data_IF_697843972833
#
_entry.id   IF_697843972833
#
_cell.length_a   1.000
_cell.length_b   1.000
_cell.length_c   1.000
_cell.angle_alpha   90.00
_cell.angle_beta   90.00
_cell.angle_gamma   90.00
#
_symmetry.space_group_name_H-M   'P 1'
#
loop_
_entity.id
_entity.type
_entity.pdbx_description
1 polymer ?
#
# COMPACT_ATOMS: atom_id res chain seq x y z
N UNK A 1 -32.99 -5.22 -2.21
CA UNK A 1 -32.48 -4.65 -3.56
C UNK A 1 -31.17 -4.88 -3.57
N UNK A 2 -31.11 -5.49 -4.76
CA UNK A 2 -30.02 -6.07 -5.82
C UNK A 2 -28.45 -5.31 -5.07
N UNK A 3 -29.10 -3.99 -5.34
CA UNK A 3 -27.44 -3.33 -5.54
C UNK A 3 -26.83 -2.96 -4.08
N UNK A 4 -27.55 -2.55 -2.83
CA UNK A 4 -27.54 -3.29 -1.92
C UNK A 4 -26.74 -4.80 -1.21
N UNK A 5 -27.12 -5.96 -1.82
CA UNK A 5 -26.33 -7.06 -1.75
C UNK A 5 -25.04 -6.63 -2.79
N UNK A 6 -24.85 -6.50 -3.29
CA UNK A 6 -23.69 -6.28 -4.40
C UNK A 6 -22.91 -5.46 -3.67
N UNK A 7 -23.17 -4.49 -3.33
CA UNK A 7 -21.92 -3.88 -2.25
C UNK A 7 -21.82 -4.25 -1.08
N UNK A 8 -22.43 -5.09 -0.86
CA UNK A 8 -22.46 -5.59 0.69
C UNK A 8 -20.96 -6.77 0.72
N UNK A 9 -20.52 -7.79 -0.23
CA UNK A 9 -19.56 -8.54 -0.07
C UNK A 9 -18.05 -7.80 0.67
N UNK A 10 -18.36 -6.55 0.98
CA UNK A 10 -17.12 -6.38 1.31
C UNK A 10 -17.42 -6.15 2.91
N UNK A 11 -18.58 -6.23 3.17
CA UNK A 11 -19.31 -5.89 4.56
C UNK A 11 -18.63 -7.22 5.61
N UNK A 12 -18.83 -6.39 6.92
CA UNK A 12 -18.25 -7.77 8.41
C UNK A 12 -18.81 -8.85 8.00
N UNK A 13 -20.43 -8.60 8.39
CA UNK A 13 -21.53 -9.43 8.09
C UNK A 13 -21.47 -10.14 6.71
N UNK A 14 -21.17 -9.88 5.69
CA UNK A 14 -21.59 -10.46 4.37
C UNK A 14 -19.94 -11.26 3.65
N UNK A 15 -19.32 -10.75 4.64
CA UNK A 15 -17.94 -12.11 3.69
C UNK A 15 -16.65 -12.80 4.75
N UNK A 16 -16.07 -13.36 4.33
CA UNK A 16 -15.07 -13.89 5.29
C UNK A 16 -13.46 -13.43 4.61
N UNK A 17 -12.97 -13.66 5.93
CA UNK A 17 -11.53 -12.77 5.79
C UNK A 17 -11.15 -13.66 4.05
N UNK A 18 -11.32 -14.58 3.79
CA UNK A 18 -10.91 -15.40 2.30
C UNK A 18 -11.60 -14.19 1.65
N UNK A 19 -12.79 -14.08 1.79
CA UNK A 19 -13.42 -13.14 0.78
C UNK A 19 -13.05 -11.82 -0.27
N UNK A 20 -12.60 -11.57 1.73
CA UNK A 20 -12.21 -10.10 1.91
C UNK A 20 -10.70 -9.72 0.75
N UNK A 21 -9.82 -10.88 1.10
CA UNK A 21 -8.44 -11.25 0.95
C UNK A 21 -8.55 -11.14 -1.13
N UNK A 22 -9.42 -11.93 -1.54
CA UNK A 22 -9.56 -12.31 -2.99
C UNK A 22 -10.23 -10.66 -3.49
N UNK A 23 -11.34 -10.08 -2.97
CA UNK A 23 -11.81 -9.01 -2.99
C UNK A 23 -10.22 -7.83 -3.56
N UNK A 24 -10.24 -7.40 -2.61
CA UNK A 24 -8.99 -6.89 -1.80
C UNK A 24 -7.60 -6.84 -3.67
N UNK A 25 -7.41 -8.17 -3.37
CA UNK A 25 -6.53 -8.91 -4.44
C UNK A 25 -7.40 -8.46 -6.35
N UNK A 26 -8.10 -8.74 -6.46
CA UNK A 26 -9.05 -8.13 -7.40
C UNK A 26 -8.91 -6.76 -7.70
N UNK A 27 -9.78 -6.15 -7.01
CA UNK A 27 -9.92 -4.62 -7.21
C UNK A 27 -8.38 -3.96 -7.25
N UNK A 28 -6.98 -4.16 -6.85
CA UNK A 28 -5.56 -3.97 -7.06
C UNK A 28 -4.95 -4.85 -8.29
N UNK A 29 -6.12 -5.49 -9.10
CA UNK A 29 -5.85 -6.16 -10.67
C UNK A 29 -4.36 -6.85 -10.42
N UNK A 30 -4.59 -7.61 -9.58
CA UNK A 30 -3.27 -8.64 -9.50
C UNK A 30 -3.93 -9.94 -9.08
N UNK A 31 -2.89 -11.21 -10.09
CA UNK A 31 -3.56 -11.99 -9.81
C UNK A 31 -3.19 -12.99 -8.22
N UNK A 32 -3.76 -14.18 -8.31
CA UNK A 32 -3.12 -15.06 -7.15
C UNK A 32 -1.87 -15.77 -7.28
N UNK A 33 -0.97 -15.81 -7.82
CA UNK A 33 -0.18 -16.20 -8.42
C UNK A 33 1.22 -14.83 -8.02
N UNK A 34 1.02 -13.58 -8.78
CA UNK A 34 1.81 -12.48 -8.80
C UNK A 34 1.84 -12.29 -7.47
N UNK A 35 0.67 -11.80 -6.29
CA UNK A 35 0.34 -11.45 -5.17
C UNK A 35 1.35 -12.70 -3.56
N UNK A 36 1.18 -14.25 -4.41
CA UNK A 36 1.67 -15.20 -3.68
C UNK A 36 3.48 -14.96 -3.59
N UNK A 37 3.38 -14.84 -5.02
CA UNK A 37 5.18 -14.54 -5.21
C UNK A 37 5.46 -12.93 -4.75
N UNK A 38 5.01 -11.86 -4.64
CA UNK A 38 5.36 -11.02 -4.17
C UNK A 38 5.25 -10.93 -2.43
N UNK A 39 4.77 -11.84 -1.81
CA UNK A 39 4.59 -12.12 -0.75
C UNK A 39 5.56 -13.47 -0.05
N UNK A 40 6.07 -13.55 -1.15
CA UNK A 40 7.10 -14.83 -0.62
C UNK A 40 6.27 -16.21 -0.08
N UNK A 41 4.97 -16.63 -0.54
CA UNK A 41 4.66 -17.94 -0.39
C UNK A 41 4.40 -18.52 -1.65
N UNK A 42 3.54 -19.89 -1.28
CA UNK A 42 3.39 -20.66 -2.50
C UNK A 42 1.80 -20.27 -2.83
N UNK A 43 1.69 -20.74 -3.63
CA UNK A 43 0.28 -20.11 -5.06
C UNK A 43 -0.89 -21.52 -4.12
N UNK A 44 -0.41 -22.19 -3.78
CA UNK A 44 -1.45 -23.01 -3.06
C UNK A 44 -1.46 -22.50 -1.55
N UNK A 45 -0.59 -21.76 -0.72
CA UNK A 45 -0.82 -21.08 0.23
C UNK A 45 -1.78 -19.97 0.29
N UNK A 46 -1.54 -18.99 -1.16
CA UNK A 46 -2.13 -18.29 -1.45
C UNK A 46 -4.20 -18.65 -1.82
N UNK A 47 -4.16 -19.61 -2.41
CA UNK A 47 -5.64 -20.42 -2.42
C UNK A 47 -6.23 -20.75 -1.40
N UNK A 48 -5.30 -21.56 -0.38
CA UNK A 48 -5.56 -21.72 0.81
C UNK A 48 -6.42 -20.84 1.83
N UNK A 49 -5.59 -19.38 2.04
CA UNK A 49 -5.65 -18.21 2.64
C UNK A 49 -7.15 -18.15 2.19
N UNK A 50 -7.67 -17.53 0.58
CA UNK A 50 -8.87 -16.91 0.02
C UNK A 50 -10.08 -18.21 0.03
N UNK A 51 -9.88 -19.13 0.58
CA UNK A 51 -10.93 -20.37 0.45
C UNK A 51 -10.90 -20.56 2.14
N UNK A 52 -10.20 -19.98 2.67
CA UNK A 52 -10.63 -20.27 4.56
C UNK A 52 -10.07 -21.50 4.83
N UNK A 53 -9.41 -21.75 4.24
CA UNK A 53 -8.79 -23.15 4.63
C UNK A 53 -7.30 -23.15 5.98
N UNK A 54 -6.83 -22.03 5.51
CA UNK A 54 -5.83 -21.55 6.44
C UNK A 54 -5.73 -19.92 6.79
N UNK A 55 -5.17 -19.82 7.77
CA UNK A 55 -4.83 -17.93 7.99
C UNK A 55 -3.65 -17.66 7.99
N UNK A 56 -3.17 -16.83 7.44
CA UNK A 56 -1.55 -15.84 7.50
C UNK A 56 -1.66 -15.23 8.71
N UNK A 57 -0.13 -15.60 9.15
CA UNK A 57 0.06 -15.28 10.65
C UNK A 57 0.44 -13.90 10.62
N UNK A 58 0.48 -12.86 11.46
CA UNK A 58 0.56 -11.51 11.42
C UNK A 58 1.82 -10.41 10.67
N UNK A 59 2.97 -11.18 10.47
CA UNK A 59 3.92 -10.47 9.43
C UNK A 59 3.17 -10.58 8.08
N UNK A 60 2.53 -11.76 7.50
CA UNK A 60 1.73 -11.71 5.94
C UNK A 60 0.67 -10.99 5.99
N UNK A 61 0.01 -11.13 7.32
CA UNK A 61 -0.97 -10.06 6.97
C UNK A 61 -0.86 -8.35 6.47
N UNK A 62 0.06 -8.15 7.90
CA UNK A 62 0.99 -6.61 7.67
C UNK A 62 1.40 -6.41 6.04
N UNK A 63 1.78 -7.05 5.52
CA UNK A 63 2.16 -7.51 4.74
C UNK A 63 1.51 -7.40 3.23
N UNK A 64 -0.15 -8.17 3.44
CA UNK A 64 -0.99 -7.92 2.42
C UNK A 64 -1.64 -6.65 2.78
N UNK A 65 -2.17 -6.41 3.47
CA UNK A 65 -2.95 -4.91 3.61
C UNK A 65 -1.76 -3.91 3.32
N UNK A 66 -0.53 -3.55 3.59
CA UNK A 66 -0.15 -2.70 2.52
C UNK A 66 0.29 -2.71 1.75
N UNK A 67 0.25 -4.20 0.78
CA UNK A 67 0.47 -4.11 -0.65
C UNK A 67 -1.12 -3.85 -1.38
N UNK A 68 -2.10 -4.31 -0.44
CA UNK A 68 -3.56 -4.18 -1.40
C UNK A 68 -4.14 -2.66 -1.08
N UNK A 69 -3.52 -1.84 -0.20
CA UNK A 69 -4.00 -0.79 0.26
C UNK A 69 -4.84 -0.83 1.11
N UNK A 70 -5.20 -1.96 2.20
CA UNK A 70 -6.27 -1.97 2.75
C UNK A 70 -6.24 -1.83 3.93
N UNK A 71 -6.96 -1.37 5.40
CA UNK A 71 -6.47 -1.36 6.62
C UNK A 71 -6.21 -2.68 6.46
N UNK A 72 -5.49 -3.18 8.20
CA UNK A 72 -5.03 -4.62 8.38
C UNK A 72 -6.58 -4.98 8.95
N UNK A 73 -7.43 -3.53 10.08
CA UNK A 73 -8.50 -4.47 10.47
C UNK A 73 -9.58 -4.63 9.80
N UNK A 74 -9.55 -3.96 8.65
CA UNK A 74 -10.72 -4.07 7.70
C UNK A 74 -10.42 -5.27 7.15
N UNK A 75 -9.31 -5.93 6.73
CA UNK A 75 -9.34 -7.48 5.98
C UNK A 75 -9.41 -8.30 7.34
N UNK A 76 -9.33 -8.16 8.47
CA UNK A 76 -9.54 -8.84 9.30
C UNK A 76 -11.08 -9.20 10.07
N UNK A 77 -11.68 -7.98 9.94
CA UNK A 77 -12.95 -7.66 10.59
C UNK A 77 -13.99 -7.39 9.28
N UNK A 78 -13.88 -6.47 8.50
CA UNK A 78 -14.31 -5.70 7.21
C UNK A 78 -15.21 -4.90 7.84
N UNK A 79 -14.28 -4.30 8.92
CA UNK A 79 -14.80 -2.87 9.32
C UNK A 79 -13.18 -2.04 8.87
N UNK A 80 -13.66 -0.90 8.20
CA UNK A 80 -12.35 0.19 8.44
C UNK A 80 -11.88 0.14 6.93
N UNK A 81 -10.81 0.81 6.45
CA UNK A 81 -10.69 0.88 5.23
C UNK A 81 -10.28 -0.09 4.30
N UNK A 82 -11.40 -0.34 3.42
CA UNK A 82 -11.36 -1.68 2.29
C UNK A 82 -11.32 -1.08 1.10
N UNK A 83 -11.05 -1.96 -0.47
CA UNK A 83 -10.60 -1.32 -1.40
C UNK A 83 -11.68 -0.32 -2.25
N UNK A 84 -13.03 -0.27 -1.82
CA UNK A 84 -13.81 0.62 -2.60
C UNK A 84 -14.31 2.00 -1.60
N UNK A 85 -13.42 1.70 -0.79
CA UNK A 85 -14.00 2.71 0.79
C UNK A 85 -13.59 4.01 -0.21
N UNK A 86 -14.55 5.28 -0.14
CA UNK A 86 -14.37 6.55 -0.60
C UNK A 86 -12.83 7.50 0.31
N UNK A 87 -12.44 7.88 -0.35
CA UNK A 87 -11.02 8.72 0.26
C UNK A 87 -11.09 9.34 1.13
N UNK A 88 -12.53 9.73 1.60
CA UNK A 88 -12.88 10.49 2.79
C UNK A 88 -12.89 10.31 4.31
N UNK A 89 -12.66 8.83 4.00
CA UNK A 89 -12.16 8.26 5.58
C UNK A 89 -10.88 7.86 5.66
N UNK A 90 -9.91 7.50 4.57
CA UNK A 90 -8.57 7.16 4.58
C UNK A 90 -7.84 8.51 4.21
N UNK A 91 -6.44 8.07 4.33
CA UNK A 91 -5.76 8.80 3.73
C UNK A 91 -6.61 9.53 2.47
N UNK A 92 -6.62 11.08 2.81
CA UNK A 92 -7.10 11.42 1.80
C UNK A 92 -6.77 12.15 0.46
N UNK A 93 -6.88 12.86 -0.52
CA UNK A 93 -5.87 13.06 -1.41
C UNK A 93 -4.93 14.10 -0.98
N UNK A 94 -5.52 14.74 0.10
CA UNK A 94 -5.07 16.09 0.28
C UNK A 94 -3.99 15.34 1.51
N UNK A 95 -4.11 14.06 2.46
CA UNK A 95 -2.91 13.96 2.74
C UNK A 95 -1.57 13.13 2.21
N UNK A 96 -1.97 12.39 0.93
CA UNK A 96 -0.85 11.98 0.03
C UNK A 96 -0.63 12.94 -0.48
N UNK A 97 -1.07 14.41 -0.71
CA UNK A 97 -0.33 15.41 -1.79
C UNK A 97 0.17 16.26 -0.44
N UNK A 98 0.41 15.97 0.81
CA UNK A 98 1.14 16.78 1.50
C UNK A 98 2.15 15.70 1.95
N UNK A 99 2.04 14.28 1.66
CA UNK A 99 3.04 13.46 2.09
C UNK A 99 4.08 13.68 0.44
N UNK A 100 3.61 13.70 -0.77
CA UNK A 100 4.35 14.34 -1.52
C UNK A 100 5.23 15.13 -1.06
N UNK A 101 4.50 16.40 -1.12
CA UNK A 101 5.29 18.18 -0.70
C UNK A 101 5.95 17.55 0.83
N UNK A 102 6.13 17.11 1.53
CA UNK A 102 6.92 16.60 2.42
C UNK A 102 8.32 16.27 1.89
N UNK A 103 8.24 15.14 0.79
CA UNK A 103 9.29 14.43 0.61
C UNK A 103 9.71 15.18 -0.43
N UNK A 104 9.18 15.95 -1.65
CA UNK A 104 10.14 16.95 -2.33
C UNK A 104 10.66 18.12 -1.26
N UNK A 105 10.23 18.35 -0.46
CA UNK A 105 11.16 19.47 0.58
C UNK A 105 11.70 18.84 1.18
N UNK A 106 12.52 17.40 1.30
CA UNK A 106 13.79 17.04 1.93
C UNK A 106 14.32 16.85 0.69
N UNK A 107 13.99 16.27 -0.68
CA UNK A 107 14.94 16.52 -1.84
C UNK A 107 15.62 17.56 -2.02
N UNK A 108 14.71 18.92 -1.46
CA UNK A 108 15.51 20.15 -2.15
C UNK A 108 16.24 20.52 -1.40
N UNK A 109 16.12 20.23 0.22
CA UNK A 109 16.94 20.58 0.75
C UNK A 109 18.43 20.02 0.69
N UNK A 110 18.40 18.75 0.36
CA UNK A 110 19.09 17.72 0.08
C UNK A 110 20.17 18.63 -1.32
N UNK A 111 19.38 18.86 -2.42
CA UNK A 111 19.91 19.32 -3.64
C UNK A 111 20.76 21.08 -3.46
N UNK A 112 20.01 21.29 -2.66
CA UNK A 112 21.02 22.63 -1.98
C UNK A 112 21.87 22.29 -1.15
N UNK A 113 21.95 21.53 0.12
CA UNK A 113 23.13 20.92 0.17
C UNK A 113 24.48 20.42 -0.73
N UNK A 114 23.90 19.52 -1.43
CA UNK A 114 24.88 19.16 -2.32
C UNK A 114 25.56 20.31 -3.70
N UNK A 115 24.31 21.19 -4.02
CA UNK A 115 25.06 22.07 -4.56
C UNK A 115 25.78 23.40 -4.15
N UNK A 116 25.57 23.71 -2.96
CA UNK A 116 26.68 24.13 -1.90
C UNK A 116 28.00 23.52 -1.71
N UNK A 117 28.09 22.30 -1.84
CA UNK A 117 29.74 21.38 -2.18
C UNK A 117 29.99 21.89 -3.15
N UNK A 118 29.18 21.37 -4.15
CA UNK A 118 29.24 21.67 -5.31
C UNK A 118 29.99 23.21 -5.73
N UNK A 119 29.38 24.19 -5.39
CA UNK A 119 30.33 25.91 -5.28
C UNK A 119 31.56 26.08 -4.73
N UNK A 120 31.99 25.17 -3.11
CA UNK A 120 33.15 25.19 -2.46
C UNK A 120 34.08 24.49 -3.32
N UNK A 121 33.34 23.21 -4.12
CA UNK A 121 34.86 22.61 -5.10
C UNK A 121 35.23 23.57 -6.35
N UNK A 122 33.83 23.98 -6.75
CA UNK A 122 34.47 24.84 -7.84
C UNK A 122 35.15 26.20 -7.47
N UNK A 123 35.33 26.95 -6.75
CA UNK A 123 36.09 27.92 -6.10
C UNK A 123 37.21 27.57 -5.82
N UNK A 124 37.47 26.18 -4.82
CA UNK A 124 38.81 25.53 -4.72
C UNK A 124 39.67 25.07 -6.09
N UNK A 125 39.26 24.90 -6.94
CA UNK A 125 39.23 24.31 -8.24
C UNK A 125 39.76 25.53 -8.89
N UNK A 126 39.17 26.43 -9.00
CA UNK A 126 39.46 28.02 -9.56
C UNK A 126 40.64 28.60 -8.96
N UNK A 127 40.53 28.64 -7.54
CA UNK A 127 41.90 28.73 -7.00
C UNK A 127 43.35 28.11 -7.44
N UNK A 128 43.23 27.05 -7.87
CA UNK A 128 44.17 26.20 -7.65
C UNK A 128 44.65 26.25 -9.20
N UNK A 129 44.02 27.19 -10.42
CA UNK A 129 44.54 27.42 -11.22
C UNK A 129 45.64 28.25 -11.10
N UNK A 130 46.63 27.89 -12.08
CA UNK A 130 47.86 29.32 -12.18
C UNK A 130 47.25 30.68 -12.92
#
# INVERSE_FOLDING_TARGET
>A
MSTDSENNWFSADATTFGDRLAGAREAAGISQADLADQIGVKLSTMKAWENDLKEPRANRLQMLSGMLGVSLRWLLTGVGIGPDEPSDEGPSNADLILTEIRKLQIEIVQSADKLGRLEKQLRAALKAQP
#
